data_IF_906233241916
#
_entry.id   IF_906233241916
#
_cell.length_a   1.000
_cell.length_b   1.000
_cell.length_c   1.000
_cell.angle_alpha   90.00
_cell.angle_beta   90.00
_cell.angle_gamma   90.00
#
_symmetry.space_group_name_H-M   'P 1'
#
loop_
_entity.id
_entity.type
_entity.pdbx_description
1 polymer ?
#
# COMPACT_ATOMS: atom_id res chain seq x y z
N UNK A 1 -37.80 -0.35 56.86
CA UNK A 1 -37.20 -1.67 56.18
C UNK A 1 -37.91 -1.72 54.66
N UNK A 2 -39.21 -0.74 54.55
CA UNK A 2 -39.07 -1.42 52.86
C UNK A 2 -38.11 -0.11 52.13
N UNK A 3 -37.72 0.79 52.43
CA UNK A 3 -37.08 1.86 52.06
C UNK A 3 -35.38 1.97 51.53
N UNK A 4 -34.69 0.81 52.13
CA UNK A 4 -33.36 0.23 52.58
C UNK A 4 -33.12 -0.75 51.05
N UNK A 5 -34.46 -1.48 50.89
CA UNK A 5 -34.58 -2.79 49.76
C UNK A 5 -34.72 -2.03 48.18
N UNK A 6 -35.56 -0.81 47.96
CA UNK A 6 -36.00 0.30 47.16
C UNK A 6 -34.12 0.75 46.69
N UNK A 7 -33.64 1.32 47.93
CA UNK A 7 -32.40 2.17 47.37
C UNK A 7 -31.05 1.13 46.87
N UNK A 8 -31.55 -0.51 47.55
CA UNK A 8 -29.77 -1.50 46.79
C UNK A 8 -30.68 -1.67 45.70
N UNK A 9 -32.12 -2.01 44.98
CA UNK A 9 -32.36 -2.26 43.94
C UNK A 9 -32.03 -0.44 42.86
N UNK A 10 -31.97 0.02 43.20
CA UNK A 10 -31.82 1.36 42.19
C UNK A 10 -30.73 1.80 42.41
N UNK A 11 -29.67 1.45 42.92
CA UNK A 11 -28.12 1.46 42.65
C UNK A 11 -27.75 0.30 42.10
N UNK A 12 -28.27 -0.96 42.25
CA UNK A 12 -27.64 -2.12 41.36
C UNK A 12 -27.57 -1.99 39.44
N UNK A 13 -29.40 -1.62 39.46
CA UNK A 13 -29.60 -0.98 37.70
C UNK A 13 -28.71 -0.37 37.56
N UNK A 14 -28.19 0.79 37.87
CA UNK A 14 -27.07 1.76 37.43
C UNK A 14 -25.74 1.22 36.96
N UNK A 15 -25.63 0.28 37.99
CA UNK A 15 -23.90 -0.37 37.83
C UNK A 15 -23.99 -1.55 36.89
N UNK A 16 -25.24 -2.48 36.41
CA UNK A 16 -24.94 -3.26 35.48
C UNK A 16 -25.17 -2.13 34.31
N UNK A 17 -26.20 -1.42 33.73
CA UNK A 17 -25.90 -0.74 32.79
C UNK A 17 -24.79 -0.40 32.10
N UNK A 18 -23.72 0.19 32.77
CA UNK A 18 -22.49 0.81 32.90
C UNK A 18 -21.68 -0.10 32.89
N UNK A 19 -21.28 -1.01 33.03
CA UNK A 19 -20.69 -2.37 32.87
C UNK A 19 -20.66 -3.01 31.62
N UNK A 20 -22.09 -3.38 31.18
CA UNK A 20 -22.58 -3.40 29.99
C UNK A 20 -21.72 -2.81 28.73
N UNK A 21 -22.27 -1.63 28.99
CA UNK A 21 -21.87 -0.43 28.01
C UNK A 21 -20.00 -0.53 27.88
N UNK A 22 -19.56 -0.08 29.10
CA UNK A 22 -18.09 -0.54 29.12
C UNK A 22 -17.11 -1.81 28.69
N UNK A 23 -17.90 -2.99 28.71
CA UNK A 23 -17.73 -4.42 28.02
C UNK A 23 -17.81 -4.29 26.74
N UNK A 24 -18.54 -3.45 26.52
CA UNK A 24 -19.39 -3.68 24.76
C UNK A 24 -18.07 -2.51 23.72
N UNK A 25 -18.09 -1.60 24.78
CA UNK A 25 -16.81 -0.44 24.06
C UNK A 25 -15.50 -1.10 24.29
N UNK A 26 -14.82 -1.46 25.61
CA UNK A 26 -13.38 -2.67 25.60
C UNK A 26 -13.63 -3.35 24.55
N UNK A 27 -14.73 -4.03 23.94
CA UNK A 27 -14.56 -5.19 22.93
C UNK A 27 -14.54 -4.52 21.77
N UNK A 28 -14.88 -3.12 21.41
CA UNK A 28 -14.80 -2.34 20.17
C UNK A 28 -13.31 -1.93 20.10
N UNK A 29 -13.14 -1.36 21.22
CA UNK A 29 -11.49 -0.93 21.20
C UNK A 29 -10.61 -2.06 20.80
N UNK A 30 -10.61 -3.18 21.56
CA UNK A 30 -9.77 -4.19 21.43
C UNK A 30 -9.53 -4.49 19.72
N UNK A 31 -10.76 -5.21 19.31
CA UNK A 31 -11.19 -5.09 17.49
C UNK A 31 -10.52 -4.05 16.90
N UNK A 32 -10.79 -3.18 17.18
CA UNK A 32 -10.32 -1.89 16.63
C UNK A 32 -8.34 -2.04 16.54
N UNK A 33 -7.94 -2.28 17.87
CA UNK A 33 -6.37 -2.62 17.77
C UNK A 33 -5.59 -3.98 17.53
N UNK A 34 -7.03 -5.20 16.71
CA UNK A 34 -6.38 -6.11 16.08
C UNK A 34 -6.60 -5.85 15.37
N UNK A 35 -7.52 -5.50 14.41
CA UNK A 35 -7.47 -4.80 13.21
C UNK A 35 -6.49 -3.67 12.75
N UNK A 36 -6.18 -2.46 13.62
CA UNK A 36 -5.06 -2.11 12.79
C UNK A 36 -3.31 -2.78 13.30
N UNK A 37 -3.23 -3.45 13.88
CA UNK A 37 -2.04 -4.36 14.18
C UNK A 37 -1.98 -5.50 12.69
N UNK A 38 -2.97 -5.76 12.80
CA UNK A 38 -3.07 -6.81 11.10
C UNK A 38 -3.00 -6.26 9.75
N UNK A 39 -3.46 -4.61 9.48
CA UNK A 39 -3.29 -4.02 8.54
C UNK A 39 -1.78 -3.29 8.93
N UNK A 40 -1.48 -3.18 9.72
CA UNK A 40 0.08 -2.73 10.13
C UNK A 40 1.24 -3.82 9.28
N UNK A 41 0.66 -5.34 10.10
CA UNK A 41 1.91 -6.49 9.67
C UNK A 41 1.77 -6.80 8.01
N UNK A 42 0.18 -6.18 7.59
CA UNK A 42 0.09 -6.95 6.07
C UNK A 42 0.74 -5.24 5.37
N UNK A 43 0.77 -4.63 6.08
CA UNK A 43 1.31 -3.36 5.31
C UNK A 43 3.18 -3.99 4.86
N UNK A 44 3.73 -4.24 5.91
CA UNK A 44 4.93 -4.38 6.25
C UNK A 44 5.43 -6.12 5.32
N UNK A 45 4.26 -7.00 5.18
CA UNK A 45 4.57 -8.02 4.59
C UNK A 45 4.61 -7.65 2.59
N UNK A 46 3.35 -6.52 2.66
CA UNK A 46 3.45 -6.01 1.27
C UNK A 46 4.69 -5.77 0.44
N UNK A 47 5.03 -4.51 1.47
CA UNK A 47 6.67 -4.13 1.21
C UNK A 47 7.80 -5.17 0.98
N UNK A 48 7.70 -5.89 1.48
CA UNK A 48 8.93 -7.06 1.68
C UNK A 48 8.54 -8.26 0.38
N UNK A 49 7.64 -8.64 0.27
CA UNK A 49 7.14 -9.28 -1.00
C UNK A 49 7.47 -8.32 -2.28
N UNK A 50 7.18 -7.00 -2.45
CA UNK A 50 7.62 -6.28 -3.69
C UNK A 50 9.01 -6.17 -3.79
N UNK A 51 9.75 -6.03 -2.61
CA UNK A 51 11.02 -5.64 -2.63
C UNK A 51 11.73 -6.74 -3.38
N UNK A 52 11.28 -8.33 -2.76
CA UNK A 52 11.65 -9.41 -3.31
C UNK A 52 11.37 -9.87 -4.73
N UNK A 53 9.77 -9.40 -5.13
CA UNK A 53 9.60 -9.56 -6.74
C UNK A 53 10.11 -8.72 -7.60
N UNK A 54 10.75 -7.35 -6.99
CA UNK A 54 11.50 -6.78 -7.96
C UNK A 54 12.98 -7.13 -8.10
N UNK A 55 13.53 -7.83 -7.23
CA UNK A 55 14.49 -8.83 -7.20
C UNK A 55 14.97 -9.86 -7.71
N UNK A 56 14.24 -10.72 -7.75
CA UNK A 56 13.77 -11.66 -8.69
C UNK A 56 13.63 -11.08 -10.20
N UNK A 57 12.44 -10.32 -10.30
CA UNK A 57 12.69 -9.71 -11.60
C UNK A 57 13.68 -9.47 -12.08
N UNK A 58 14.34 -8.29 -11.62
CA UNK A 58 15.70 -8.24 -12.33
C UNK A 58 16.90 -8.96 -12.56
N UNK A 59 16.66 -10.31 -11.43
CA UNK A 59 17.68 -11.45 -11.33
C UNK A 59 17.61 -11.92 -12.97
N UNK A 60 15.89 -12.13 -13.44
CA UNK A 60 15.34 -13.02 -14.20
C UNK A 60 15.99 -11.84 -15.67
N UNK A 61 15.81 -10.80 -15.55
CA UNK A 61 16.35 -9.72 -16.65
C UNK A 61 17.34 -9.64 -16.90
N UNK A 62 18.81 -9.80 -15.90
CA UNK A 62 19.89 -9.93 -15.39
C UNK A 62 20.65 -11.48 -16.68
N UNK A 63 19.78 -12.59 -16.35
CA UNK A 63 19.48 -13.86 -17.25
C UNK A 63 19.19 -13.90 -18.50
N UNK A 64 18.42 -13.02 -18.63
CA UNK A 64 17.86 -12.74 -20.19
C UNK A 64 18.48 -12.08 -20.99
N UNK A 65 19.65 -10.89 -20.41
CA UNK A 65 20.27 -10.09 -21.34
C UNK A 65 21.22 -10.75 -22.16
N UNK A 66 21.59 -11.15 -23.37
CA UNK A 66 23.03 -11.79 -23.99
C UNK A 66 23.81 -10.72 -24.07
N UNK A 67 24.68 -10.92 -24.11
CA UNK A 67 26.49 -10.26 -24.02
C UNK A 67 26.36 -9.64 -25.75
N UNK A 68 25.23 -10.11 -26.92
CA UNK A 68 25.39 -9.74 -27.79
C UNK A 68 24.34 -8.83 -28.01
N UNK A 69 24.45 -7.10 -28.47
CA UNK A 69 22.93 -6.39 -29.23
C UNK A 69 23.72 -6.17 -30.40
N UNK A 70 22.14 -6.35 -31.42
CA UNK A 70 20.79 -6.62 -30.80
C UNK A 70 20.71 -7.94 -30.16
N UNK A 71 19.67 -7.73 -29.09
CA UNK A 71 19.09 -9.21 -28.99
C UNK A 71 18.19 -9.92 -29.79
N UNK A 72 17.97 -11.47 -29.61
CA UNK A 72 17.43 -12.05 -30.41
C UNK A 72 15.89 -11.55 -30.65
N UNK A 73 14.93 -12.12 -31.14
CA UNK A 73 13.71 -11.45 -31.73
C UNK A 73 13.16 -12.27 -30.16
N UNK A 74 13.28 -13.35 -29.96
CA UNK A 74 12.63 -14.39 -28.71
C UNK A 74 13.20 -13.51 -27.57
N UNK A 75 14.35 -12.95 -27.21
CA UNK A 75 14.98 -13.07 -25.65
C UNK A 75 14.30 -10.95 -26.00
N UNK A 76 13.70 -10.38 -27.06
CA UNK A 76 13.08 -9.30 -26.64
C UNK A 76 11.50 -9.70 -26.51
N UNK A 77 10.56 -10.73 -27.19
CA UNK A 77 9.36 -10.76 -26.36
C UNK A 77 9.76 -10.64 -25.66
N UNK A 78 10.53 -12.58 -25.06
CA UNK A 78 9.85 -12.77 -23.29
C UNK A 78 10.31 -11.56 -22.47
N UNK A 79 11.68 -10.66 -22.99
CA UNK A 79 11.49 -9.68 -21.76
C UNK A 79 10.36 -8.16 -21.73
N UNK A 80 9.86 -8.38 -22.99
CA UNK A 80 8.59 -7.40 -22.83
C UNK A 80 7.42 -7.92 -22.35
N UNK A 81 6.95 -9.26 -22.34
CA UNK A 81 6.25 -9.79 -21.70
C UNK A 81 6.44 -10.45 -20.05
N UNK A 82 7.38 -10.27 -19.77
CA UNK A 82 8.18 -10.64 -18.02
C UNK A 82 7.71 -9.09 -17.60
N UNK A 83 8.24 -7.58 -18.49
CA UNK A 83 8.05 -6.37 -18.21
C UNK A 83 6.81 -5.95 -17.97
N UNK A 84 5.92 -5.88 -18.92
CA UNK A 84 4.46 -5.92 -18.58
C UNK A 84 3.92 -6.81 -17.54
N UNK A 85 3.89 -7.87 -17.17
CA UNK A 85 3.58 -8.91 -16.52
C UNK A 85 3.90 -8.10 -14.78
N UNK A 86 5.06 -7.80 -14.63
CA UNK A 86 5.54 -7.35 -13.49
C UNK A 86 5.30 -6.10 -13.19
N UNK A 87 5.13 -5.39 -14.26
CA UNK A 87 4.30 -3.78 -13.97
C UNK A 87 3.05 -3.80 -13.90
N UNK A 88 1.93 -4.75 -13.91
CA UNK A 88 0.87 -4.69 -13.70
C UNK A 88 0.50 -5.64 -12.50
N UNK A 89 1.40 -6.47 -11.98
CA UNK A 89 1.52 -6.84 -10.51
C UNK A 89 1.65 -5.62 -9.51
N UNK A 90 2.84 -5.32 -9.79
CA UNK A 90 3.17 -3.89 -9.11
C UNK A 90 1.72 -2.64 -9.22
N UNK A 91 1.08 -2.64 -10.07
CA UNK A 91 0.22 -1.58 -10.06
C UNK A 91 -1.03 -2.79 -9.21
N UNK A 92 -0.94 -3.23 -8.86
CA UNK A 92 -1.94 -4.01 -8.26
C UNK A 92 -2.15 -3.95 -6.61
N UNK A 93 -0.26 -4.22 -6.61
CA UNK A 93 -0.04 -3.89 -4.79
C UNK A 93 -0.52 -2.34 -4.38
N UNK A 94 0.56 -1.57 -5.95
CA UNK A 94 0.01 -0.13 -5.03
C UNK A 94 -1.20 0.32 -5.06
N UNK A 95 -2.21 -0.32 -5.31
CA UNK A 95 -3.57 0.30 -5.25
C UNK A 95 -4.48 -0.45 -3.86
N UNK A 96 -3.56 -1.76 -3.57
CA UNK A 96 -3.92 -2.78 -2.11
C UNK A 96 -3.20 -1.80 -1.00
N UNK A 97 -1.94 -1.34 -1.14
CA UNK A 97 -1.02 -0.81 -0.38
C UNK A 97 -1.84 0.64 -0.33
N UNK A 98 -2.35 1.61 -0.99
CA UNK A 98 -3.38 2.94 -0.72
C UNK A 98 -4.82 2.67 0.07
N UNK A 99 -4.77 1.55 -0.09
CA UNK A 99 -6.41 1.16 0.46
C UNK A 99 -6.00 0.84 2.33
N UNK A 100 -5.08 -0.19 2.65
CA UNK A 100 -4.17 -0.47 3.83
C UNK A 100 -3.99 0.85 4.79
N UNK A 101 -3.51 1.77 3.92
CA UNK A 101 -2.71 2.86 4.48
C UNK A 101 -4.28 4.25 4.82
N UNK A 102 -4.74 3.85 3.82
CA UNK A 102 -6.08 4.60 4.17
C UNK A 102 -7.11 4.35 5.22
N UNK A 103 -7.27 3.09 5.65
CA UNK A 103 -7.86 2.45 6.59
C UNK A 103 -6.97 2.52 7.79
N UNK A 104 -6.17 2.51 8.14
CA UNK A 104 -5.26 2.64 9.05
C UNK A 104 -5.14 3.95 9.47
N UNK A 105 -5.03 5.01 8.48
CA UNK A 105 -5.17 6.50 8.96
C UNK A 105 -6.72 6.72 9.72
N UNK A 106 -7.76 6.18 8.98
CA UNK A 106 -8.84 6.31 9.57
C UNK A 106 -8.83 5.70 10.83
N UNK A 107 -8.38 4.74 11.16
CA UNK A 107 -8.26 4.20 12.33
C UNK A 107 -7.35 5.34 13.25
N UNK A 108 -6.39 5.75 13.16
CA UNK A 108 -5.18 6.46 13.78
C UNK A 108 -6.44 7.89 14.15
N UNK A 109 -7.36 8.08 13.33
CA UNK A 109 -7.76 9.74 13.34
C UNK A 109 -8.87 9.31 14.29
N UNK A 110 -9.71 9.10 13.46
CA UNK A 110 -11.44 8.62 14.29
C UNK A 110 -11.07 8.09 15.86
N UNK A 111 -10.60 6.96 16.01
CA UNK A 111 -10.38 5.57 17.03
C UNK A 111 -9.81 6.30 17.93
N UNK A 112 -8.77 6.63 17.65
CA UNK A 112 -7.40 7.01 19.02
C UNK A 112 -7.50 8.05 19.43
N UNK A 113 -8.74 8.69 19.37
CA UNK A 113 -8.31 10.19 20.50
C UNK A 113 -6.84 10.95 20.11
N UNK A 114 -5.97 11.06 19.30
CA UNK A 114 -4.78 11.67 18.93
C UNK A 114 -4.57 13.02 19.73
N UNK A 115 -6.17 13.69 20.04
CA UNK A 115 -6.18 14.80 19.97
C UNK A 115 -5.23 16.07 21.41
N UNK A 116 -4.68 15.20 22.39
CA UNK A 116 -3.72 15.30 23.50
C UNK A 116 -2.38 15.03 22.75
N UNK A 117 -1.55 15.03 21.71
CA UNK A 117 -0.58 14.20 21.59
C UNK A 117 0.38 14.52 20.39
N UNK A 118 1.41 15.68 21.18
CA UNK A 118 2.57 16.39 20.19
C UNK A 118 3.08 15.30 19.08
N UNK A 119 2.94 14.05 19.03
CA UNK A 119 3.76 12.77 17.90
C UNK A 119 2.33 12.32 17.42
N UNK A 120 2.32 12.83 15.94
CA UNK A 120 1.70 12.13 14.76
C UNK A 120 1.80 10.87 14.49
N UNK A 121 0.81 10.11 14.64
CA UNK A 121 0.31 8.46 14.43
C UNK A 121 1.47 7.96 13.29
N UNK A 122 1.40 6.63 13.66
CA UNK A 122 2.65 5.69 12.80
C UNK A 122 2.59 6.35 10.86
N UNK A 123 0.92 5.75 10.80
CA UNK A 123 0.36 5.76 9.34
C UNK A 123 0.51 7.65 8.44
N UNK A 124 -0.24 8.15 9.46
CA UNK A 124 0.22 9.72 9.27
C UNK A 124 1.27 10.50 8.98
N UNK A 125 2.46 9.95 9.95
CA UNK A 125 3.78 10.38 9.45
C UNK A 125 4.47 9.93 7.91
N UNK A 126 4.06 8.90 7.65
CA UNK A 126 4.61 8.13 6.12
C UNK A 126 3.73 8.77 5.47
N UNK A 127 1.99 9.27 5.32
CA UNK A 127 1.30 9.70 4.48
C UNK A 127 1.16 10.85 4.69
N UNK A 128 1.60 11.94 4.77
CA UNK A 128 0.89 13.45 5.42
C UNK A 128 0.00 13.50 4.57
N UNK A 129 0.44 13.57 3.28
CA UNK A 129 -1.00 13.79 2.19
C UNK A 129 -1.56 12.53 2.26
N UNK A 130 -3.22 12.51 2.82
CA UNK A 130 -3.32 11.32 2.76
C UNK A 130 -3.84 10.38 1.20
N UNK A 131 -3.71 9.39 1.44
CA UNK A 131 -3.72 8.10 0.28
C UNK A 131 -5.38 8.45 -0.44
N UNK A 132 -5.84 9.51 -0.99
CA UNK A 132 -6.77 9.36 -1.65
C UNK A 132 -6.23 8.06 -2.97
N UNK A 133 -7.50 6.86 -2.89
CA UNK A 133 -6.91 6.31 -3.67
C UNK A 133 -7.53 5.98 -5.10
N UNK A 134 -6.37 6.80 -6.09
CA UNK A 134 -6.52 7.22 -7.03
C UNK A 134 -6.91 5.76 -8.11
N UNK A 135 -8.31 5.87 -7.99
CA UNK A 135 -8.99 4.59 -8.97
C UNK A 135 -8.56 4.71 -10.09
N UNK A 136 -7.79 5.85 -10.67
CA UNK A 136 -7.67 5.76 -12.03
C UNK A 136 -6.07 4.87 -12.19
N UNK A 137 -6.62 4.36 -13.20
CA UNK A 137 -4.79 3.84 -13.41
C UNK A 137 -4.59 5.22 -15.03
N UNK A 138 -4.29 5.75 -14.08
CA UNK A 138 -3.63 7.20 -14.97
C UNK A 138 -2.38 6.24 -15.77
N UNK A 139 -3.20 5.90 -17.16
CA UNK A 139 -2.71 5.46 -18.23
C UNK A 139 -2.02 7.19 -18.85
N UNK A 140 -1.35 7.52 -17.97
CA UNK A 140 -0.11 8.53 -18.54
C UNK A 140 0.95 8.01 -19.49
N UNK A 141 0.40 7.11 -20.21
CA UNK A 141 1.13 6.69 -21.52
C UNK A 141 1.61 8.07 -22.32
N UNK A 142 0.34 8.54 -22.32
CA UNK A 142 0.24 9.65 -23.33
C UNK A 142 -0.28 11.01 -22.52
N UNK A 143 1.02 12.49 -22.81
CA UNK A 143 0.36 13.28 -22.68
C UNK A 143 0.24 14.01 -21.05
N UNK A 144 1.20 14.59 -20.52
CA UNK A 144 1.51 15.61 -19.65
C UNK A 144 1.83 14.68 -18.52
N UNK A 145 2.54 14.37 -18.12
CA UNK A 145 3.30 14.46 -16.82
C UNK A 145 3.16 15.51 -16.12
N UNK A 146 2.27 16.18 -15.48
CA UNK A 146 3.10 17.26 -14.56
C UNK A 146 4.18 16.65 -13.90
N UNK A 147 5.30 17.42 -14.33
CA UNK A 147 6.71 17.28 -13.45
C UNK A 147 6.30 17.43 -12.43
N UNK A 148 6.24 16.91 -11.24
CA UNK A 148 6.38 17.25 -10.04
C UNK A 148 7.40 18.19 -9.74
N UNK A 149 6.71 18.80 -9.13
CA UNK A 149 7.81 19.99 -8.60
C UNK A 149 8.80 19.50 -7.67
N UNK A 150 10.32 19.34 -8.44
CA UNK A 150 11.40 18.53 -7.96
C UNK A 150 11.88 18.42 -6.51
N UNK A 151 11.09 17.76 -5.70
CA UNK A 151 11.25 17.62 -4.47
C UNK A 151 11.24 16.84 -3.58
N UNK A 152 10.61 15.49 -4.37
CA UNK A 152 10.99 14.12 -3.67
C UNK A 152 10.63 12.92 -4.75
N UNK A 153 12.15 12.19 -5.43
CA UNK A 153 11.80 11.16 -6.12
C UNK A 153 11.11 10.14 -5.21
N UNK A 154 10.28 9.85 -5.57
CA UNK A 154 9.21 9.04 -4.67
C UNK A 154 10.01 7.95 -5.08
N UNK A 155 9.89 6.35 -3.75
CA UNK A 155 10.20 4.82 -4.13
C UNK A 155 9.85 4.23 -5.13
N UNK A 156 8.34 4.95 -5.30
CA UNK A 156 7.71 4.05 -6.22
C UNK A 156 8.29 5.12 -7.77
N UNK A 157 8.23 5.68 -7.67
CA UNK A 157 8.61 6.77 -9.10
C UNK A 157 9.89 6.22 -9.91
N UNK A 158 10.89 5.56 -8.77
CA UNK A 158 11.89 5.19 -9.24
C UNK A 158 11.85 3.82 -9.83
N UNK A 159 11.20 3.03 -9.60
CA UNK A 159 9.91 1.88 -10.19
C UNK A 159 9.83 1.78 -11.75
N UNK A 160 8.81 2.99 -11.49
CA UNK A 160 8.06 3.22 -12.96
C UNK A 160 9.32 3.89 -13.60
N UNK A 161 10.42 4.37 -13.63
CA UNK A 161 11.11 4.62 -14.61
C UNK A 161 12.06 3.29 -15.14
N UNK A 162 12.06 2.55 -13.79
CA UNK A 162 12.63 1.23 -13.92
C UNK A 162 11.55 0.54 -15.04
N UNK A 163 11.11 -0.18 -15.08
CA UNK A 163 10.25 -0.57 -15.92
C UNK A 163 9.88 0.15 -16.91
N UNK A 164 9.50 1.79 -17.54
CA UNK A 164 9.47 1.85 -18.67
C UNK A 164 11.09 2.25 -19.30
N UNK A 165 12.49 2.22 -18.69
CA UNK A 165 13.65 2.00 -19.64
C UNK A 165 13.68 0.67 -19.53
N UNK A 166 13.39 -0.35 -19.28
CA UNK A 166 13.04 -1.82 -19.38
C UNK A 166 12.43 -2.05 -20.90
N UNK A 167 11.55 -1.34 -20.65
CA UNK A 167 9.98 -1.46 -22.15
C UNK A 167 10.84 -0.93 -23.01
N UNK A 168 11.29 -0.04 -23.10
CA UNK A 168 12.13 1.02 -24.25
C UNK A 168 12.90 0.06 -24.90
N UNK A 169 13.85 -0.54 -23.67
CA UNK A 169 14.73 -1.21 -24.17
C UNK A 169 14.73 -2.43 -25.33
N UNK A 170 13.33 -3.31 -24.47
CA UNK A 170 13.27 -4.46 -25.45
C UNK A 170 12.91 -3.90 -26.68
N UNK A 171 11.69 -2.68 -26.75
CA UNK A 171 11.05 -2.45 -28.06
C UNK A 171 11.84 -2.36 -28.66
N UNK A 172 13.03 -1.18 -28.53
CA UNK A 172 14.22 -0.97 -29.69
C UNK A 172 14.48 -1.98 -30.19
N UNK A 173 15.15 -2.80 -28.57
CA UNK A 173 16.15 -4.05 -29.52
C UNK A 173 15.08 -5.14 -30.84
N UNK A 174 13.71 -5.18 -30.47
CA UNK A 174 12.88 -5.83 -30.88
C UNK A 174 13.07 -5.19 -32.38
N UNK A 175 12.46 -4.21 -32.56
CA UNK A 175 12.63 -3.33 -33.35
C UNK A 175 14.16 -3.54 -34.77
N UNK A 176 15.16 -3.42 -33.75
CA UNK A 176 16.47 -3.79 -34.58
C UNK A 176 16.57 -5.13 -34.85
N UNK A 177 16.00 -6.22 -33.98
CA UNK A 177 16.06 -7.85 -34.65
C UNK A 177 15.11 -7.94 -35.66
N UNK A 178 14.14 -6.75 -36.13
CA UNK A 178 13.37 -7.25 -37.15
C UNK A 178 14.25 -6.63 -38.66
N UNK A 179 15.12 -6.19 -38.55
CA UNK A 179 15.71 -5.44 -39.63
C UNK A 179 16.93 -6.32 -40.25
N UNK A 180 17.32 -7.23 -39.14
CA UNK A 180 18.12 -7.99 -39.74
C UNK A 180 17.72 -9.44 -40.55
#
# INVERSE_FOLDING_TARGET
MAFTFWFLRYHSGYTQESWERNAIMSDSVENLKIEYTSLSNYFNSLITHRLTLLGFFLAAIGFIIPDKWPFSLYVSIIGLLLTISMYIFELRTRILFQYIAKRAIEIEQNDWDFKNKDSKPFFTRQFPDHPEPSYGISIKILGIIPLPKFRWISHSFSLDILYLGLLVLFIYSLVQSLQV
#
